data_IF_311251806132
#
_entry.id   IF_311251806132
#
_cell.length_a   1.000
_cell.length_b   1.000
_cell.length_c   1.000
_cell.angle_alpha   90.00
_cell.angle_beta   90.00
_cell.angle_gamma   90.00
#
_symmetry.space_group_name_H-M   'P 1'
#
loop_
_entity.id
_entity.type
_entity.pdbx_description
1 polymer ?
#
# COMPACT_ATOMS: atom_id res chain seq x y z
N UNK A 1 9.43 10.90 -36.55
CA UNK A 1 8.55 9.52 -37.15
C UNK A 1 8.44 9.24 -35.63
N UNK A 2 7.19 8.68 -35.24
CA UNK A 2 6.30 7.90 -34.38
C UNK A 2 6.78 6.76 -34.69
N UNK A 3 6.55 5.70 -33.52
CA UNK A 3 6.91 4.55 -33.34
C UNK A 3 5.46 3.88 -33.60
N UNK A 4 5.52 2.91 -34.74
CA UNK A 4 4.02 2.09 -35.22
C UNK A 4 3.09 2.14 -33.67
N UNK A 5 1.77 2.33 -33.27
CA UNK A 5 1.54 1.72 -32.09
C UNK A 5 1.16 -0.19 -32.80
N UNK A 6 1.71 -0.60 -31.23
CA UNK A 6 1.57 -2.23 -32.11
C UNK A 6 0.07 -2.89 -32.10
N UNK A 7 0.68 -3.46 -33.39
CA UNK A 7 -0.88 -4.32 -34.03
C UNK A 7 -1.63 -4.92 -32.92
N UNK A 8 -1.68 -4.97 -31.62
CA UNK A 8 -2.41 -6.11 -30.81
C UNK A 8 -2.35 -5.01 -29.49
N UNK A 9 -3.51 -4.35 -29.73
CA UNK A 9 -3.68 -4.15 -28.13
C UNK A 9 -4.18 -4.82 -27.11
N UNK A 10 -3.61 -5.52 -26.20
CA UNK A 10 -3.64 -6.06 -25.59
C UNK A 10 -3.82 -5.51 -23.93
N UNK A 11 -4.79 -5.81 -23.49
CA UNK A 11 -4.85 -5.21 -21.99
C UNK A 11 -3.39 -6.11 -21.25
N UNK A 12 -2.59 -4.96 -20.17
CA UNK A 12 -2.35 -5.76 -18.95
C UNK A 12 -2.84 -6.87 -18.59
N UNK A 13 -1.49 -8.36 -18.70
CA UNK A 13 -2.33 -9.24 -17.91
C UNK A 13 -2.32 -9.24 -16.22
N UNK A 14 -3.68 -9.60 -16.19
CA UNK A 14 -3.78 -9.41 -14.36
C UNK A 14 -2.94 -11.05 -14.03
N UNK A 15 -2.46 -10.13 -12.33
CA UNK A 15 -1.89 -11.01 -11.64
C UNK A 15 -3.13 -12.43 -11.22
N UNK A 16 -4.30 -12.01 -11.40
CA UNK A 16 -4.99 -12.95 -10.80
C UNK A 16 -6.45 -12.35 -12.01
N UNK A 17 -6.80 -14.34 -12.44
CA UNK A 17 -8.10 -13.54 -13.61
C UNK A 17 -8.84 -12.83 -12.49
N UNK A 18 -10.29 -12.31 -13.15
CA UNK A 18 -11.55 -11.62 -12.79
C UNK A 18 -11.97 -12.81 -11.95
N UNK A 19 -12.43 -12.16 -10.92
CA UNK A 19 -13.14 -13.50 -9.96
C UNK A 19 -12.97 -14.32 -9.42
N UNK A 20 -11.17 -14.52 -9.55
CA UNK A 20 -10.28 -15.15 -8.96
C UNK A 20 -9.49 -14.70 -7.84
N UNK A 21 -9.03 -15.30 -6.75
CA UNK A 21 -8.53 -14.58 -5.61
C UNK A 21 -7.09 -15.77 -5.06
N UNK A 22 -5.76 -15.15 -4.60
CA UNK A 22 -5.00 -15.84 -4.11
C UNK A 22 -5.27 -17.14 -3.30
N UNK A 23 -4.62 -18.29 -3.32
CA UNK A 23 -4.58 -19.61 -2.67
C UNK A 23 -4.55 -18.75 -1.21
N UNK A 24 -5.94 -19.43 -0.16
CA UNK A 24 -6.04 -18.68 1.31
C UNK A 24 -4.69 -19.19 2.36
N UNK A 25 -3.22 -19.33 1.61
CA UNK A 25 -2.08 -19.80 2.45
C UNK A 25 -1.27 -19.00 2.80
N UNK A 26 -1.74 -17.91 3.01
CA UNK A 26 -1.59 -16.88 3.92
C UNK A 26 -2.96 -15.54 4.37
N UNK A 27 -3.11 -15.54 5.79
CA UNK A 27 -3.73 -14.53 6.10
C UNK A 27 -3.32 -13.52 6.14
N UNK A 28 -4.36 -12.50 5.48
CA UNK A 28 -3.45 -10.91 6.05
C UNK A 28 -4.23 -10.27 7.28
N UNK A 29 -3.43 -10.14 8.46
CA UNK A 29 -4.01 -9.21 9.86
C UNK A 29 -4.72 -8.30 9.22
N UNK A 30 -6.09 -8.28 9.99
CA UNK A 30 -6.86 -6.84 9.83
C UNK A 30 -6.79 -6.21 10.78
N UNK A 31 -5.91 -6.26 12.09
CA UNK A 31 -5.96 -5.34 13.09
C UNK A 31 -4.90 -4.28 13.01
N UNK A 32 -5.08 -3.42 12.87
CA UNK A 32 -3.82 -2.08 13.68
C UNK A 32 -4.44 -1.39 14.62
N UNK A 33 -3.60 -1.29 15.72
CA UNK A 33 -4.37 -0.57 16.80
C UNK A 33 -3.16 0.65 17.09
N UNK A 34 -3.57 1.11 16.82
CA UNK A 34 -3.19 2.92 16.86
C UNK A 34 -2.91 3.39 18.53
N UNK A 35 -3.75 2.73 19.28
CA UNK A 35 -3.83 3.31 20.80
C UNK A 35 -2.42 2.53 21.27
N UNK A 36 -1.76 1.75 21.27
CA UNK A 36 -0.41 1.81 21.52
C UNK A 36 0.80 2.85 21.61
N UNK A 37 0.65 3.76 20.46
CA UNK A 37 1.18 4.78 19.98
C UNK A 37 1.30 5.90 21.47
N UNK A 38 0.10 5.90 21.81
CA UNK A 38 -0.64 6.76 23.15
C UNK A 38 0.49 6.54 24.20
N UNK A 39 0.27 4.99 24.39
CA UNK A 39 0.84 4.53 25.95
C UNK A 39 2.29 4.48 25.83
N UNK A 40 2.89 4.60 24.41
CA UNK A 40 4.06 4.33 24.34
C UNK A 40 4.90 5.79 24.68
N UNK A 41 4.26 7.03 24.12
CA UNK A 41 4.36 8.60 24.59
C UNK A 41 4.00 8.49 25.67
N UNK A 42 2.98 8.17 26.72
CA UNK A 42 3.44 8.65 28.01
C UNK A 42 3.99 8.23 28.54
N UNK A 43 4.76 6.58 28.80
CA UNK A 43 5.96 6.48 29.17
C UNK A 43 7.49 6.65 28.86
N UNK A 44 7.65 7.04 27.54
CA UNK A 44 8.34 7.51 27.37
C UNK A 44 9.10 9.13 27.46
N UNK A 45 8.11 9.57 27.81
CA UNK A 45 7.86 10.91 27.86
C UNK A 45 8.02 12.14 26.33
N UNK A 46 8.10 13.08 26.53
CA UNK A 46 8.35 14.03 24.94
C UNK A 46 9.39 13.69 24.22
N UNK A 47 10.91 14.00 25.36
CA UNK A 47 12.04 13.47 24.30
C UNK A 47 12.18 12.93 23.71
N UNK A 48 12.41 11.39 24.57
CA UNK A 48 12.48 9.91 23.65
C UNK A 48 11.30 9.71 23.01
N UNK A 49 10.78 10.42 23.16
CA UNK A 49 9.56 10.29 22.17
C UNK A 49 9.77 11.03 20.57
N UNK A 50 10.12 11.80 20.94
CA UNK A 50 10.54 12.97 19.41
C UNK A 50 11.43 11.84 18.58
N UNK A 51 12.71 11.61 19.59
CA UNK A 51 13.96 10.62 19.30
C UNK A 51 13.07 9.09 18.40
N UNK A 52 12.22 8.81 18.94
CA UNK A 52 11.53 7.41 17.93
C UNK A 52 10.55 8.17 17.04
N UNK A 53 10.04 9.22 16.67
CA UNK A 53 9.82 9.98 15.79
C UNK A 53 10.65 10.58 14.13
N UNK A 54 11.29 10.81 15.04
CA UNK A 54 13.09 10.52 14.27
C UNK A 54 13.59 9.66 13.26
N UNK A 55 13.08 8.19 13.30
CA UNK A 55 13.46 7.22 13.22
C UNK A 55 12.50 6.66 12.46
N UNK A 56 12.74 5.47 11.53
CA UNK A 56 11.35 4.46 10.31
C UNK A 56 10.28 4.53 11.49
N UNK A 57 10.35 4.67 11.99
CA UNK A 57 8.73 4.51 12.86
C UNK A 57 8.12 5.86 12.98
N UNK A 58 8.86 7.17 12.39
CA UNK A 58 7.95 8.29 12.29
C UNK A 58 6.84 8.31 11.54
N UNK A 59 7.09 7.31 10.52
CA UNK A 59 5.71 7.77 9.31
C UNK A 59 4.48 6.47 10.05
N UNK A 60 5.17 5.56 11.32
CA UNK A 60 3.79 5.02 11.61
C UNK A 60 3.23 5.55 12.62
N UNK A 61 4.16 6.37 13.78
CA UNK A 61 3.75 7.90 14.61
C UNK A 61 2.36 7.88 13.68
N UNK A 62 2.88 8.64 12.62
CA UNK A 62 1.98 9.65 11.67
C UNK A 62 0.72 9.78 11.43
N UNK A 63 0.97 8.23 11.10
CA UNK A 63 -0.11 7.29 10.82
C UNK A 63 -1.15 7.42 11.54
N UNK A 64 -0.99 6.58 13.03
CA UNK A 64 -1.17 6.74 14.05
C UNK A 64 -1.90 7.62 14.98
N UNK A 65 -1.39 8.88 14.75
CA UNK A 65 -1.82 10.21 15.22
C UNK A 65 -2.62 10.80 14.10
N UNK A 66 -3.03 10.75 12.96
CA UNK A 66 -4.05 10.88 12.04
C UNK A 66 -4.97 10.14 11.95
N UNK A 67 -4.98 8.99 13.03
CA UNK A 67 -6.20 7.92 12.98
C UNK A 67 -6.42 7.22 11.78
N UNK A 68 -5.73 6.94 11.18
CA UNK A 68 -5.45 6.04 10.07
C UNK A 68 -5.06 5.00 10.05
N UNK A 69 -6.35 3.71 9.85
CA UNK A 69 -6.56 2.50 9.84
C UNK A 69 -5.96 1.20 8.49
N UNK A 70 -5.24 0.35 8.93
CA UNK A 70 -4.87 -0.48 8.11
C UNK A 70 -6.54 -1.15 7.64
N UNK A 71 -6.78 -1.03 6.44
CA UNK A 71 -7.84 -1.57 5.99
C UNK A 71 -6.99 -2.97 5.20
N UNK A 72 -7.93 -4.03 5.42
CA UNK A 72 -6.92 -5.45 5.05
C UNK A 72 -8.20 -5.43 4.03
N UNK A 73 -9.28 -5.40 3.61
CA UNK A 73 -10.24 -5.06 2.39
C UNK A 73 -9.37 -4.65 1.04
N UNK A 74 -9.06 -3.37 1.71
CA UNK A 74 -8.57 -2.36 0.53
C UNK A 74 -6.09 -3.07 0.03
N UNK A 75 -6.06 -3.57 1.16
CA UNK A 75 -5.03 -4.17 1.19
C UNK A 75 -5.17 -5.60 -0.08
N UNK A 76 -5.90 -6.71 0.30
CA UNK A 76 -6.67 -7.43 -0.32
C UNK A 76 -7.26 -6.92 -1.94
N UNK A 77 -7.84 -6.33 -2.00
CA UNK A 77 -8.51 -5.89 -3.38
C UNK A 77 -7.44 -5.13 -4.19
N UNK A 78 -6.00 -4.87 -3.59
CA UNK A 78 -5.02 -3.81 -4.60
C UNK A 78 -4.02 -5.15 -4.84
N UNK A 79 -4.33 -6.33 -4.05
CA UNK A 79 -3.58 -7.58 -4.42
C UNK A 79 -4.18 -8.62 -5.34
N UNK A 80 -5.03 -8.61 -5.64
CA UNK A 80 -5.79 -9.17 -5.99
C UNK A 80 -6.54 -9.06 -7.60
N UNK A 81 -6.57 -7.62 -7.49
CA UNK A 81 -6.33 -6.66 -8.81
C UNK A 81 -5.32 -6.15 -9.64
N UNK A 82 -4.30 -7.18 -8.96
CA UNK A 82 -3.08 -6.38 -9.65
C UNK A 82 -2.16 -6.63 -10.92
N UNK A 83 -2.00 -5.82 -12.00
CA UNK A 83 -1.31 -5.61 -13.41
C UNK A 83 -0.27 -6.46 -13.03
N UNK A 84 0.30 -6.90 -13.68
CA UNK A 84 1.83 -8.15 -14.08
C UNK A 84 2.18 -6.73 -14.39
N UNK A 85 3.61 -6.62 -14.28
CA UNK A 85 4.68 -4.88 -14.55
C UNK A 85 5.85 -5.14 -14.62
N UNK A 86 6.43 -4.89 -15.48
CA UNK A 86 8.55 -5.45 -15.26
C UNK A 86 8.88 -4.16 -14.24
N UNK A 87 8.24 -3.45 -13.74
CA UNK A 87 8.64 -2.33 -13.12
C UNK A 87 8.51 -2.39 -11.49
N UNK A 88 9.81 -2.41 -10.81
CA UNK A 88 9.93 -3.24 -9.62
C UNK A 88 9.63 -2.31 -8.42
N UNK A 89 9.10 -0.66 -8.64
CA UNK A 89 8.71 -0.36 -7.66
C UNK A 89 7.41 0.74 -7.88
N UNK A 90 6.72 0.06 -8.86
CA UNK A 90 5.51 0.25 -9.04
C UNK A 90 4.88 -0.69 -8.81
N UNK A 91 3.38 -0.88 -7.99
CA UNK A 91 2.51 -1.58 -8.02
C UNK A 91 1.38 -0.94 -9.11
N UNK A 92 0.37 -1.56 -9.80
CA UNK A 92 -0.88 -1.62 -10.37
C UNK A 92 -1.85 -2.22 -10.24
N UNK A 93 -3.11 -2.18 -10.25
CA UNK A 93 -4.28 -3.09 -10.16
C UNK A 93 -5.26 -1.87 -10.54
N UNK A 94 -6.45 -2.41 -10.56
CA UNK A 94 -8.01 -1.89 -11.22
C UNK A 94 -8.85 -1.29 -9.78
N UNK A 95 -8.91 -0.49 -10.26
CA UNK A 95 -9.58 0.38 -9.43
C UNK A 95 -10.91 0.97 -10.64
N UNK A 96 -12.18 0.77 -10.32
CA UNK A 96 -13.32 1.29 -10.78
C UNK A 96 -12.98 1.21 -12.27
N UNK A 97 -12.73 -0.23 -12.99
CA UNK A 97 -12.46 -0.61 -14.21
C UNK A 97 -11.58 0.58 -15.01
N UNK A 98 -10.85 0.94 -14.11
CA UNK A 98 -9.41 2.18 -14.33
C UNK A 98 -8.23 1.38 -13.65
N UNK A 99 -6.89 1.21 -14.31
CA UNK A 99 -5.82 1.32 -14.25
C UNK A 99 -5.16 1.95 -13.30
N UNK A 100 -5.15 1.82 -12.15
CA UNK A 100 -4.37 2.56 -10.83
C UNK A 100 -2.68 2.61 -10.59
N UNK A 101 -1.92 3.74 -10.76
CA UNK A 101 -0.24 3.32 -9.88
C UNK A 101 -0.85 3.89 -9.40
N UNK A 102 0.55 2.79 -8.35
CA UNK A 102 0.86 3.11 -6.74
C UNK A 102 2.42 2.61 -7.14
N UNK A 103 3.49 4.31 -6.55
CA UNK A 103 5.04 4.00 -7.16
C UNK A 103 5.47 4.46 -5.59
N UNK A 104 7.27 4.39 -5.69
CA UNK A 104 7.77 4.99 -4.38
C UNK A 104 7.41 6.66 -4.51
N UNK A 105 6.96 7.32 -5.47
CA UNK A 105 6.68 8.44 -5.69
C UNK A 105 5.48 8.82 -4.45
N UNK A 106 4.54 7.86 -5.13
CA UNK A 106 2.84 8.18 -4.12
C UNK A 106 3.41 7.83 -2.88
N UNK A 107 4.39 6.77 -2.20
CA UNK A 107 4.28 6.63 -0.56
C UNK A 107 5.41 7.66 -0.56
N UNK A 108 6.30 8.47 -0.85
CA UNK A 108 6.97 9.45 -0.47
C UNK A 108 5.97 10.87 -0.02
N UNK A 109 5.06 10.99 -0.65
CA UNK A 109 4.10 11.96 -0.29
C UNK A 109 3.12 11.63 0.68
N UNK A 110 3.14 10.42 1.02
CA UNK A 110 1.89 9.98 2.08
C UNK A 110 2.81 9.72 3.24
N UNK A 111 4.04 9.50 3.02
CA UNK A 111 5.22 9.59 4.22
C UNK A 111 5.61 10.27 4.98
#
# INVERSE_FOLDING_TARGET
MGDPLPLRLALPELRYPIGSEPEKTISINQHSIVAYIKTVKEILGNDEFNRIRGTFLGPVIKLGERSLKLSAKIVHAVLTKSIKTVKRHEAWFHFGAQPMRFSIREFHMVT
#
